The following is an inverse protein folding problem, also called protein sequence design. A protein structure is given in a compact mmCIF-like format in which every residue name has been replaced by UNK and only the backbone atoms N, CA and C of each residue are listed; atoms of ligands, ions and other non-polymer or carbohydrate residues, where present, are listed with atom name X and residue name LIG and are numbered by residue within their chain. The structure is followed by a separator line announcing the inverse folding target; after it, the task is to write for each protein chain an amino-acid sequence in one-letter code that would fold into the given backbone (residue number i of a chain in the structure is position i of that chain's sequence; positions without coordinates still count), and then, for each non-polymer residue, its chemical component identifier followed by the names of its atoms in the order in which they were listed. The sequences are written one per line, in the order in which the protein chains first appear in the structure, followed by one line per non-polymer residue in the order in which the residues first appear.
data_IF_584326973032
#
_entry.id   IF_584326973032
#
_cell.length_a   1.000
_cell.length_b   1.000
_cell.length_c   1.000
_cell.angle_alpha   90.00
_cell.angle_beta   90.00
_cell.angle_gamma   90.00
#
_symmetry.space_group_name_H-M   'P 1'
#
loop_
_entity.id
_entity.type
_entity.pdbx_description
1 polymer ?
#
# COMPACT_ATOMS: atom_id res chain seq x y z
N UNK A 1 5.25 22.17 14.49
CA UNK A 1 4.43 22.63 14.15
C UNK A 1 3.51 21.61 13.88
N UNK A 2 2.47 21.68 14.70
CA UNK A 2 1.12 20.80 15.05
C UNK A 2 0.66 20.62 14.03
N UNK A 3 0.67 19.20 13.70
CA UNK A 3 0.11 18.53 12.41
C UNK A 3 -1.29 18.40 12.83
N UNK A 4 -2.40 19.50 13.31
CA UNK A 4 -2.58 19.32 14.81
C UNK A 4 -4.12 19.41 15.03
N UNK A 5 -5.43 19.48 13.98
CA UNK A 5 -6.19 19.40 14.40
C UNK A 5 -7.21 18.96 12.84
N UNK A 6 -6.35 19.09 11.94
CA UNK A 6 -7.19 18.77 10.39
C UNK A 6 -6.74 17.09 10.47
N UNK A 7 -5.60 16.71 10.74
CA UNK A 7 -4.98 15.27 10.61
C UNK A 7 -5.74 14.25 11.98
N UNK A 8 -6.25 15.02 12.99
CA UNK A 8 -7.35 14.04 13.54
C UNK A 8 -8.69 13.71 13.50
N UNK A 9 -9.13 14.57 12.34
CA UNK A 9 -10.28 13.96 11.47
C UNK A 9 -10.42 12.69 11.31
N UNK A 10 -11.36 11.41 11.87
CA UNK A 10 -11.67 10.38 11.10
C UNK A 10 -12.31 10.27 9.91
N UNK A 11 -12.72 10.69 9.04
CA UNK A 11 -12.38 10.81 7.51
C UNK A 11 -11.39 10.81 6.81
N UNK A 12 -10.15 12.22 7.23
CA UNK A 12 -9.21 12.02 6.89
C UNK A 12 -8.22 11.29 6.82
N UNK A 13 -8.21 10.74 8.30
CA UNK A 13 -7.74 9.33 8.44
C UNK A 13 -7.93 7.76 7.84
N UNK A 14 -9.20 7.88 7.24
CA UNK A 14 -9.78 6.61 6.58
C UNK A 14 -9.72 6.39 5.00
N UNK A 15 -9.81 8.22 4.92
CA UNK A 15 -9.33 8.84 3.78
C UNK A 15 -8.02 8.07 2.69
N UNK A 16 -6.55 8.42 4.42
CA UNK A 16 -5.54 8.77 3.95
C UNK A 16 -5.21 6.56 3.76
N UNK A 17 -5.74 5.80 4.63
CA UNK A 17 -5.63 4.84 5.04
C UNK A 17 -6.20 4.15 3.66
N UNK A 18 -7.38 4.16 2.91
CA UNK A 18 -7.58 3.37 1.97
C UNK A 18 -6.73 4.03 0.55
N UNK A 19 -6.08 5.28 0.51
CA UNK A 19 -5.03 5.99 -0.51
C UNK A 19 -4.14 4.78 -0.39
N UNK A 20 -3.35 4.56 0.82
CA UNK A 20 -2.07 3.76 0.63
C UNK A 20 -2.44 2.48 0.38
N UNK A 21 -3.71 1.81 0.94
CA UNK A 21 -4.12 0.94 0.61
C UNK A 21 -4.14 0.33 -1.00
N UNK A 22 -4.95 1.13 -1.59
CA UNK A 22 -5.35 1.73 -3.19
C UNK A 22 -3.82 1.34 -3.94
N UNK A 23 -2.50 2.39 -3.41
CA UNK A 23 -1.76 2.35 -4.54
C UNK A 23 -1.31 1.07 -4.03
N UNK A 24 -1.02 0.04 -3.16
CA UNK A 24 -0.23 -1.33 -3.00
C UNK A 24 -1.00 -1.74 -4.34
N UNK A 25 -2.18 -1.56 -4.88
CA UNK A 25 -2.67 -2.64 -5.91
C UNK A 25 -1.87 -1.98 -7.35
N UNK A 26 -1.54 -0.91 -6.68
CA UNK A 26 -0.59 -0.22 -8.80
C UNK A 26 0.58 -1.13 -8.51
N UNK A 27 1.47 -1.63 -7.38
CA UNK A 27 2.54 -2.71 -8.08
C UNK A 27 2.15 -4.24 -8.83
N UNK A 28 3.39 -4.25 -8.93
CA UNK A 28 3.01 -5.89 -9.88
C UNK A 28 2.42 -6.37 -8.55
N UNK A 29 2.14 -7.82 -9.15
CA UNK A 29 1.83 -8.98 -8.16
C UNK A 29 2.54 -9.62 -7.46
N UNK A 30 3.58 -9.72 -7.71
CA UNK A 30 4.44 -10.46 -6.96
C UNK A 30 5.63 -9.59 -5.90
N UNK A 31 5.69 -7.71 -6.66
CA UNK A 31 5.81 -6.99 -5.50
C UNK A 31 4.35 -6.57 -4.48
N UNK A 32 3.79 -6.36 -4.73
CA UNK A 32 2.64 -6.61 -3.85
C UNK A 32 2.37 -7.66 -2.88
N UNK A 33 2.60 -8.89 -3.01
CA UNK A 33 2.71 -9.83 -2.29
C UNK A 33 3.90 -9.79 -1.65
N UNK A 34 4.67 -10.16 -1.74
CA UNK A 34 5.99 -9.50 -1.18
C UNK A 34 5.83 -8.42 0.07
N UNK A 35 5.62 -7.10 -0.79
CA UNK A 35 5.27 -6.28 0.34
C UNK A 35 4.32 -6.06 1.22
N UNK A 36 3.36 -6.89 1.27
CA UNK A 36 2.06 -6.97 2.19
C UNK A 36 2.05 -7.81 3.04
N UNK A 37 2.86 -8.89 2.82
CA UNK A 37 3.55 -10.12 3.80
C UNK A 37 4.77 -9.51 4.73
N UNK A 38 5.77 -8.67 4.06
CA UNK A 38 7.03 -8.23 4.83
C UNK A 38 6.54 -6.78 5.71
N UNK A 39 6.06 -6.21 4.69
CA UNK A 39 5.97 -4.66 5.25
C UNK A 39 4.17 -4.38 5.62
N UNK A 40 3.29 -5.07 5.36
CA UNK A 40 1.84 -4.85 6.23
C UNK A 40 1.86 -5.69 7.07
N UNK A 41 2.64 -7.49 6.91
CA UNK A 41 2.23 -8.43 7.66
C UNK A 41 3.15 -8.79 8.76
N UNK A 42 4.03 -7.92 8.47
CA UNK A 42 5.28 -8.47 9.57
C UNK A 42 6.10 -9.56 9.54
N UNK A 43 6.31 -10.52 8.45
CA UNK A 43 6.83 -11.61 7.72
C UNK A 43 8.14 -11.49 7.94
N UNK A 44 9.00 -12.40 7.52
CA UNK A 44 10.12 -12.26 7.80
C UNK A 44 10.73 -12.48 6.30
N UNK A 45 11.55 -11.84 5.62
CA UNK A 45 11.55 -12.32 4.38
C UNK A 45 12.20 -14.11 3.81
N UNK A 46 12.56 -14.78 5.24
CA UNK A 46 12.74 -16.24 4.96
C UNK A 46 11.58 -17.14 4.82
N UNK A 47 10.59 -16.36 6.06
CA UNK A 47 9.33 -17.05 5.84
C UNK A 47 8.67 -17.06 4.20
N UNK A 48 8.82 -15.31 3.67
CA UNK A 48 8.38 -15.40 2.08
C UNK A 48 9.10 -16.24 1.57
N UNK A 49 10.09 -15.68 1.55
CA UNK A 49 10.76 -17.05 0.75
C UNK A 49 9.93 -18.53 0.31
N UNK A 50 9.63 -18.74 1.65
CA UNK A 50 9.18 -19.93 1.52
C UNK A 50 8.27 -19.98 1.03
N UNK A 51 7.31 -19.57 1.79
CA UNK A 51 5.81 -19.55 0.92
C UNK A 51 5.87 -18.94 -0.81
N UNK A 52 6.62 -18.46 -1.58
CA UNK A 52 6.78 -17.65 -2.65
C UNK A 52 7.10 -19.18 -3.47
N UNK A 53 8.18 -19.87 -3.01
CA UNK A 53 9.10 -20.91 -3.27
C UNK A 53 10.18 -20.21 -4.17
N UNK A 54 10.95 -19.01 -3.86
CA UNK A 54 11.48 -17.90 -4.26
C UNK A 54 12.89 -17.50 -3.43
N UNK A 55 13.81 -17.49 -3.80
CA UNK A 55 14.99 -16.80 -2.66
C UNK A 55 14.83 -15.79 -2.15
N UNK A 56 15.40 -15.70 -1.21
CA UNK A 56 15.47 -14.40 -0.39
C UNK A 56 15.96 -13.25 -0.59
N UNK A 57 16.92 -13.73 -2.04
CA UNK A 57 17.67 -13.22 -2.62
C UNK A 57 16.34 -11.65 -3.27
N UNK A 58 15.27 -12.86 -3.73
CA UNK A 58 14.50 -12.71 -4.99
C UNK A 58 13.11 -11.54 -4.06
N UNK A 59 12.92 -12.22 -2.97
CA UNK A 59 12.35 -11.45 -1.69
C UNK A 59 12.76 -9.90 -1.65
N UNK A 60 14.00 -9.81 -1.22
CA UNK A 60 14.58 -8.18 -0.89
C UNK A 60 14.24 -7.80 -2.51
N UNK A 61 14.82 -8.11 -3.78
CA UNK A 61 14.78 -7.51 -4.88
C UNK A 61 13.25 -7.19 -4.86
N UNK A 62 11.95 -7.87 -4.98
CA UNK A 62 10.69 -7.57 -5.17
C UNK A 62 10.30 -6.34 -3.95
N UNK A 63 10.59 -6.52 -2.75
CA UNK A 63 10.67 -5.40 -2.08
C UNK A 63 11.49 -3.84 -2.09
N UNK A 64 12.39 -4.49 -2.58
CA UNK A 64 13.34 -2.96 -2.93
C UNK A 64 12.69 -2.32 -4.09
N UNK A 65 11.84 -2.89 -5.24
CA UNK A 65 11.26 -2.37 -6.02
C UNK A 65 9.49 -2.14 -5.62
N UNK A 66 9.35 -3.16 -4.89
CA UNK A 66 7.73 -2.30 -4.64
C UNK A 66 7.99 -0.72 -3.53
N UNK A 67 8.93 -0.70 -2.69
CA UNK A 67 8.75 0.03 -2.13
C UNK A 67 9.58 1.58 -2.33
N UNK A 68 10.16 1.19 -3.34
CA UNK A 68 10.31 2.28 -4.62
C UNK A 68 9.50 3.20 -5.71
N UNK A 69 8.56 1.66 -6.17
CA UNK A 69 7.27 2.47 -6.52
C UNK A 69 6.14 3.18 -5.69
N UNK A 70 5.95 2.80 -4.59
CA UNK A 70 5.13 3.49 -3.76
C UNK A 70 5.69 4.54 -3.11
N UNK A 71 7.20 4.80 -3.05
CA UNK A 71 7.90 6.15 -2.89
C UNK A 71 8.11 7.30 -3.66
N UNK A 72 8.24 6.60 -5.03
CA UNK A 72 7.80 7.51 -6.21
C UNK A 72 6.60 8.68 -6.88
N UNK A 73 5.61 7.65 -6.46
CA UNK A 73 4.34 8.06 -6.13
C UNK A 73 3.72 9.10 -5.60
N UNK A 74 4.55 8.76 -3.99
CA UNK A 74 3.83 9.48 -3.29
C UNK A 74 4.63 11.22 -2.85
N UNK A 75 6.05 10.78 -3.25
CA UNK A 75 7.08 12.05 -2.59
C UNK A 75 6.73 12.95 -3.34
N UNK A 76 6.17 12.79 -4.74
CA UNK A 76 5.90 14.11 -5.82
C UNK A 76 4.46 14.18 -5.70
N UNK A 77 3.06 13.50 -4.72
CA UNK A 77 1.88 14.16 -5.00
C UNK A 77 1.19 14.16 -3.83
N UNK A 78 1.71 13.48 -2.19
CA UNK A 78 0.79 13.37 -1.05
C UNK A 78 1.23 14.98 -0.24
N UNK A 79 0.53 15.14 0.13
CA UNK A 79 1.08 16.70 1.35
C UNK A 79 1.19 15.72 2.28
N UNK A 80 0.56 15.04 2.88
CA UNK A 80 0.86 13.91 3.70
C UNK A 80 2.64 13.83 4.13
N UNK A 81 3.52 13.69 3.22
CA UNK A 81 4.90 13.05 3.13
C UNK A 81 5.54 14.86 3.03
N UNK A 82 4.55 15.21 2.17
CA UNK A 82 5.58 17.09 2.17
C UNK A 82 4.41 17.81 1.92
N UNK A 83 4.30 18.76 2.61
CA UNK A 83 3.01 19.87 2.82
C UNK A 83 3.15 20.82 1.04
N UNK A 84 4.21 20.60 0.61
CA UNK A 84 4.59 21.85 -0.63
C UNK A 84 3.85 20.71 -1.59
N UNK A 85 3.50 19.20 -1.68
CA UNK A 85 2.90 18.87 -2.44
C UNK A 85 1.46 18.72 -2.73
N UNK A 86 0.83 19.07 -4.17
CA UNK A 86 -0.75 19.23 -4.43
C UNK A 86 -1.74 18.32 -3.60
N UNK A 87 -1.39 17.38 -3.53
CA UNK A 87 -2.53 16.20 -3.35
C UNK A 87 -2.95 16.23 -1.60
N UNK A 88 -3.98 17.19 -1.29
CA UNK A 88 -4.42 16.86 -0.15
C UNK A 88 -5.62 16.34 0.57
N UNK A 89 -5.33 15.51 1.83
CA UNK A 89 -6.58 14.86 1.77
C UNK A 89 -8.07 15.38 1.99
N UNK A 90 -8.16 16.76 2.86
CA UNK A 90 -9.13 17.44 2.79
C UNK A 90 -9.84 18.03 1.84
N UNK A 91 -8.98 18.45 0.59
CA UNK A 91 -9.87 18.78 -0.56
C UNK A 91 -10.34 17.59 -1.31
N UNK A 92 -9.07 16.45 -1.45
CA UNK A 92 -10.07 15.27 -2.14
C UNK A 92 -11.52 15.09 -1.00
N UNK A 93 -11.61 14.89 0.26
CA UNK A 93 -13.25 14.76 0.70
C UNK A 93 -13.84 15.92 0.37
N UNK A 94 -13.32 16.81 0.69
CA UNK A 94 -14.81 18.19 0.09
C UNK A 94 -14.62 17.88 -1.62
N UNK A 95 -14.03 17.51 -1.95
CA UNK A 95 -14.65 16.86 -3.94
C UNK A 95 -14.97 15.97 -4.27
N UNK A 96 -15.11 14.96 -3.28
CA UNK A 96 -15.90 13.84 -3.40
C UNK A 96 -17.55 13.66 -2.43
N UNK A 97 -17.74 14.89 -1.41
CA UNK A 97 -19.09 14.98 -1.54
C UNK A 97 -19.88 15.38 -2.31
N UNK A 98 -18.91 16.05 -3.84
CA UNK A 98 -19.40 16.63 -4.27
C UNK A 98 -19.81 15.94 -5.65
N UNK A 99 -19.19 15.00 -6.13
CA UNK A 99 -18.97 14.36 -7.64
C UNK A 99 -18.27 12.69 -7.29
N UNK A 100 -19.22 11.73 -7.19
CA UNK A 100 -18.87 10.97 -7.01
C UNK A 100 -18.34 9.94 -8.20
N UNK A 101 -18.60 10.56 -9.12
CA UNK A 101 -18.53 10.20 -10.56
C UNK A 101 -16.86 10.40 -11.34
N UNK A 102 -16.28 11.17 -10.60
CA UNK A 102 -15.04 11.09 -10.81
C UNK A 102 -14.06 10.67 -10.68
N UNK A 103 -13.84 10.05 -8.81
CA UNK A 103 -13.58 8.98 -8.78
C UNK A 103 -12.99 7.97 -9.22
N UNK A 104 -14.77 7.11 -10.12
CA UNK A 104 -14.43 5.88 -10.74
C UNK A 104 -13.03 6.28 -12.23
N UNK A 105 -13.69 7.31 -12.67
CA UNK A 105 -12.28 7.82 -13.87
C UNK A 105 -11.34 7.74 -13.44
N UNK A 106 -10.48 8.05 -12.41
CA UNK A 106 -9.15 8.44 -12.04
C UNK A 106 -8.82 7.17 -11.43
N UNK A 107 -9.28 6.14 -10.87
CA UNK A 107 -9.04 5.09 -10.56
C UNK A 107 -8.73 4.03 -11.88
N UNK A 108 -9.35 4.19 -13.22
CA UNK A 108 -9.52 3.37 -14.06
C UNK A 108 -7.99 4.00 -14.98
N UNK A 109 -8.01 5.10 -14.88
CA UNK A 109 -6.73 5.86 -15.57
C UNK A 109 -5.25 5.55 -14.71
N UNK A 110 -5.50 4.79 -13.58
CA UNK A 110 -3.29 4.67 -12.82
C UNK A 110 -3.12 3.29 -13.36
N UNK A 111 -1.94 3.53 -14.15
CA UNK A 111 -0.99 2.61 -14.51
C UNK A 111 -0.78 1.81 -13.78
N UNK A 112 0.12 0.77 -13.80
CA UNK A 112 0.57 0.14 -12.47
C UNK A 112 2.24 1.19 -13.05
N UNK A 113 2.64 0.97 -11.40
CA UNK A 113 3.53 1.91 -11.36
C UNK A 113 4.90 1.54 -11.54
N UNK A 114 5.63 2.22 -11.90
CA UNK A 114 7.25 1.67 -12.50
C UNK A 114 7.94 2.82 -11.87
N UNK A 115 9.05 2.97 -11.20
CA UNK A 115 10.17 3.97 -10.70
C UNK A 115 11.02 4.16 -11.44
N UNK A 116 11.60 3.46 -12.75
CA UNK A 116 12.62 4.04 -13.67
C UNK A 116 12.11 4.58 -14.51
N UNK A 117 10.29 4.30 -15.23
CA UNK A 117 10.09 5.66 -16.08
C UNK A 117 10.33 7.06 -15.72
N UNK A 118 10.07 7.35 -14.41
CA UNK A 118 10.17 8.29 -13.41
C UNK A 118 11.74 9.02 -13.41
N UNK A 119 12.59 8.03 -13.24
CA UNK A 119 14.07 8.27 -13.23
C UNK A 119 14.22 8.81 -11.64
N UNK A 120 13.49 8.05 -11.24
CA UNK A 120 13.64 7.93 -9.41
C UNK A 120 14.46 7.60 -8.41
N UNK A 121 15.00 8.89 -7.82
CA UNK A 121 15.98 7.87 -7.21
C UNK A 121 15.68 7.99 -5.72
N UNK A 122 16.52 6.84 -4.74
CA UNK A 122 15.52 6.62 -3.41
C UNK A 122 15.83 7.88 -2.49
N UNK A 123 15.16 8.44 -1.61
CA UNK A 123 15.19 9.19 -0.73
C UNK A 123 14.50 8.44 0.80
N UNK A 124 15.86 8.32 1.64
CA UNK A 124 15.58 7.73 2.86
C UNK A 124 14.30 7.73 3.29
N UNK A 125 14.12 9.14 4.05
CA UNK A 125 13.70 9.75 5.00
C UNK A 125 12.04 9.61 4.38
N UNK A 126 12.23 9.72 2.90
CA UNK A 126 10.21 9.12 2.80
C UNK A 126 10.16 7.94 2.96
N UNK A 127 10.90 6.73 2.10
CA UNK A 127 11.03 5.69 2.95
C UNK A 127 10.33 5.47 3.96
N UNK A 128 11.48 5.98 5.37
CA UNK A 128 10.87 5.57 6.76
C UNK A 128 9.74 6.28 6.75
N UNK A 129 9.23 7.10 6.56
CA UNK A 129 7.36 7.79 6.60
C UNK A 129 6.99 6.77 5.94
N UNK A 130 6.63 6.14 4.99
CA UNK A 130 6.02 5.36 4.15
C UNK A 130 5.85 4.07 4.93
N UNK A 131 7.27 3.40 5.27
CA UNK A 131 7.04 2.19 5.87
C UNK A 131 6.54 2.59 7.30
N UNK A 132 6.31 3.27 7.99
CA UNK A 132 5.88 3.67 9.24
C UNK A 132 4.54 3.90 9.35
N UNK A 133 3.99 4.78 8.43
CA UNK A 133 2.55 4.47 7.97
C UNK A 133 1.91 3.50 7.88
N UNK A 134 2.63 2.59 7.08
CA UNK A 134 1.58 0.93 6.44
C UNK A 134 1.94 -0.01 7.61
N UNK A 135 3.28 0.31 8.73
CA UNK A 135 3.29 -0.73 9.76
C UNK A 135 2.12 -0.47 11.01
N UNK A 136 1.23 0.98 10.76
CA UNK A 136 0.68 1.66 11.80
C UNK A 136 -0.66 1.79 10.94
N UNK A 137 -0.97 1.47 10.11
CA UNK A 137 -2.67 1.13 9.72
C UNK A 137 -2.99 -0.44 10.90
N UNK A 138 -4.06 0.76 11.29
CA UNK A 138 -5.31 -0.27 12.01
C UNK A 138 -5.48 -1.52 11.51
N UNK A 139 -5.26 -2.60 12.33
CA UNK A 139 -5.39 -4.38 11.93
C UNK A 139 -6.03 -4.62 10.98
N UNK A 140 -6.10 -4.25 9.95
CA UNK A 140 -7.46 -5.06 9.05
C UNK A 140 -7.09 -6.47 8.64
N UNK A 141 -6.63 -7.18 9.36
CA UNK A 141 -6.19 -8.72 9.19
C UNK A 141 -7.36 -9.06 9.36
N UNK A 142 -7.88 -10.36 8.73
CA UNK A 142 -9.09 -11.38 7.94
C UNK A 142 -9.41 -11.58 10.23
N UNK A 143 -10.28 -12.39 10.39
CA UNK A 143 -10.81 -12.91 11.19
C UNK A 143 -10.31 -14.07 11.19
N UNK A 144 -10.14 -15.29 12.32
CA UNK A 144 -9.74 -16.55 12.45
C UNK A 144 -10.78 -17.19 11.86
N UNK A 145 -11.99 -16.63 12.31
CA UNK A 145 -13.04 -17.40 11.04
C UNK A 145 -12.82 -17.27 9.37
N UNK A 146 -12.90 -16.23 9.06
CA UNK A 146 -12.06 -16.01 7.71
C UNK A 146 -10.96 -16.60 7.07
N UNK A 147 -10.15 -16.92 8.04
CA UNK A 147 -8.90 -17.66 7.67
C UNK A 147 -9.32 -19.44 7.56
N UNK A 148 -9.87 -19.54 9.03
CA UNK A 148 -10.69 -21.23 8.53
C UNK A 148 -11.35 -21.39 7.66
N UNK A 149 -11.99 -20.38 7.26
CA UNK A 149 -12.99 -20.75 5.88
C UNK A 149 -12.14 -20.83 4.71
N UNK A 150 -11.11 -20.06 4.55
CA UNK A 150 -10.23 -20.18 3.39
C UNK A 150 -9.38 -21.38 3.10
N UNK A 151 -8.67 -22.03 4.09
CA UNK A 151 -8.35 -23.05 5.11
C UNK A 151 -9.56 -24.85 4.43
N UNK A 152 -10.57 -24.31 4.33
CA UNK A 152 -11.80 -25.22 4.20
C UNK A 152 -12.06 -25.27 2.53
N UNK A 153 -12.02 -24.03 2.15
CA UNK A 153 -11.97 -24.17 0.65
C UNK A 153 -10.74 -24.34 -0.22
N UNK A 154 -9.51 -24.36 0.08
CA UNK A 154 -8.46 -24.58 -0.69
C UNK A 154 -8.25 -26.22 -0.13
N UNK A 155 -8.68 -26.70 0.97
CA UNK A 155 -9.37 -28.41 1.03
C UNK A 155 -9.76 -28.81 0.45
N UNK A 156 -11.11 -28.54 0.23
CA UNK A 156 -12.06 -28.69 -0.58
C UNK A 156 -11.62 -28.61 -2.40
N UNK A 157 -10.87 -27.94 -2.67
CA UNK A 157 -10.61 -27.77 -4.20
C UNK A 157 -9.19 -28.49 -4.46
N UNK A 158 -8.68 -28.42 -3.63
CA UNK A 158 -7.04 -29.38 -3.90
C UNK A 158 -6.67 -30.56 -3.11
N UNK A 159 -7.37 -30.60 -2.11
CA UNK A 159 -6.96 -31.82 -1.32
C UNK A 159 -7.89 -33.56 -1.86
N UNK A 160 -8.51 -33.47 -3.20
CA UNK A 160 -8.87 -34.38 -3.71
C UNK A 160 -8.18 -34.79 -5.23
N UNK A 161 -6.82 -34.35 -4.81
CA UNK A 161 -5.46 -34.54 -5.73
C UNK A 161 -4.69 -35.73 -5.35
#
# INVERSE_FOLDING_TARGET
MPLDEVEANEEVIKLRDGCFLAMTRKLSLNQRIAFSLVDMFGLSIKEVSEILDITPKAVKGLLYRARLNLESFFQGHCSFLDINNPCTCKEWIEFMNTRNSIQKKMRQSLTVLNYKQNGYVQNTKTTQMILHYYHNIPDQRPSQKWFDGIILLVEKFYGNC
#
